data_IF_231150194762
#
_entry.id   IF_231150194762
#
_cell.length_a   1.000
_cell.length_b   1.000
_cell.length_c   1.000
_cell.angle_alpha   90.00
_cell.angle_beta   90.00
_cell.angle_gamma   90.00
#
_symmetry.space_group_name_H-M   'P 1'
#
loop_
_entity.id
_entity.type
_entity.pdbx_description
1 polymer ?
#
# COMPACT_ATOMS: atom_id res chain seq x y z
N UNK A 1 14.72 30.09 -24.87
CA UNK A 1 15.20 29.84 -24.22
C UNK A 1 15.05 27.85 -24.15
N UNK A 2 16.22 27.47 -24.42
CA UNK A 2 16.04 25.81 -24.25
C UNK A 2 15.25 25.81 -22.89
N UNK A 3 13.91 24.49 -22.79
CA UNK A 3 14.13 24.51 -21.71
C UNK A 3 14.89 23.09 -21.51
N UNK A 4 15.26 23.20 -19.58
CA UNK A 4 16.50 22.32 -19.97
C UNK A 4 15.99 21.13 -18.66
N UNK A 5 15.57 19.69 -18.92
CA UNK A 5 15.22 18.40 -18.02
C UNK A 5 16.10 18.00 -17.54
N UNK A 6 16.14 17.17 -16.74
CA UNK A 6 17.01 16.16 -16.03
C UNK A 6 16.38 15.10 -15.25
N UNK A 7 16.22 14.12 -16.33
CA UNK A 7 15.39 12.87 -15.30
C UNK A 7 16.15 12.10 -14.53
N UNK A 8 15.64 11.68 -13.17
CA UNK A 8 16.51 11.23 -12.22
C UNK A 8 15.32 9.59 -12.16
N UNK A 9 16.48 8.40 -12.69
CA UNK A 9 15.68 7.54 -11.72
C UNK A 9 15.92 7.11 -10.90
N UNK A 10 15.11 5.88 -10.58
CA UNK A 10 15.56 5.50 -8.75
C UNK A 10 15.18 6.99 -7.63
N UNK A 11 14.63 7.92 -7.86
CA UNK A 11 14.18 9.26 -7.45
C UNK A 11 14.36 9.10 -6.08
N UNK A 12 13.97 8.22 -5.22
CA UNK A 12 14.24 7.70 -3.95
C UNK A 12 15.81 7.93 -3.19
N UNK A 13 16.47 8.14 -4.08
CA UNK A 13 18.33 8.33 -3.47
C UNK A 13 18.34 10.07 -4.06
N UNK A 14 17.46 10.59 -4.30
CA UNK A 14 17.94 12.27 -4.54
C UNK A 14 17.91 12.92 -3.50
N UNK A 15 17.91 12.58 -2.44
CA UNK A 15 18.15 12.60 -1.21
C UNK A 15 19.37 13.22 -0.23
N UNK A 16 20.24 11.99 -1.30
CA UNK A 16 21.28 11.66 -1.01
C UNK A 16 22.15 13.13 -1.33
N UNK A 17 23.11 12.95 -1.18
CA UNK A 17 24.20 14.49 -0.40
C UNK A 17 25.48 14.30 -2.06
N UNK A 18 25.44 13.30 -2.64
CA UNK A 18 25.97 12.41 -4.21
C UNK A 18 24.97 12.96 -5.26
N UNK A 19 23.39 13.25 -5.35
CA UNK A 19 22.23 13.40 -6.25
C UNK A 19 22.15 14.99 -5.91
N UNK A 20 21.96 15.51 -4.91
CA UNK A 20 21.87 16.84 -4.56
C UNK A 20 22.78 17.75 -5.06
N UNK A 21 24.62 17.51 -5.04
CA UNK A 21 25.49 18.11 -5.64
C UNK A 21 25.44 17.99 -7.03
N UNK A 22 24.54 17.27 -7.75
CA UNK A 22 24.35 17.10 -9.09
C UNK A 22 23.37 17.64 -9.32
N UNK A 23 22.09 17.65 -8.76
CA UNK A 23 21.10 18.69 -9.22
C UNK A 23 21.38 20.09 -9.01
N UNK A 24 22.49 20.35 -7.82
CA UNK A 24 22.77 22.16 -7.75
C UNK A 24 23.48 22.52 -8.81
N UNK A 25 24.27 21.82 -9.50
CA UNK A 25 25.03 22.01 -10.85
C UNK A 25 24.31 22.85 -12.03
N UNK A 26 22.81 22.20 -11.71
CA UNK A 26 21.81 22.54 -12.77
C UNK A 26 20.57 23.15 -12.37
N UNK A 27 20.93 24.71 -12.10
CA UNK A 27 20.40 25.40 -10.92
C UNK A 27 18.65 25.60 -11.80
N UNK A 28 19.03 25.63 -12.98
CA UNK A 28 17.60 26.40 -13.65
C UNK A 28 17.06 24.94 -14.70
N UNK A 29 17.56 23.64 -14.10
CA UNK A 29 17.02 22.54 -15.34
C UNK A 29 15.31 22.30 -14.30
N UNK A 30 14.35 21.79 -15.10
CA UNK A 30 13.30 21.29 -14.03
C UNK A 30 13.72 19.64 -14.37
N UNK A 31 13.54 19.09 -12.98
CA UNK A 31 13.93 18.07 -12.91
C UNK A 31 12.15 17.20 -12.71
N UNK A 32 12.46 15.47 -13.71
CA UNK A 32 11.71 14.84 -13.38
C UNK A 32 12.35 13.79 -12.87
N UNK A 33 11.65 13.25 -11.68
CA UNK A 33 12.25 12.43 -10.71
C UNK A 33 11.32 10.80 -11.27
N UNK A 34 11.84 9.86 -11.70
CA UNK A 34 10.57 8.34 -11.65
C UNK A 34 11.30 7.25 -10.48
N UNK A 35 10.69 6.94 -9.51
CA UNK A 35 10.58 5.84 -8.62
C UNK A 35 9.71 4.68 -8.49
N UNK A 36 9.68 3.46 -8.51
CA UNK A 36 8.85 2.67 -8.44
C UNK A 36 8.16 2.12 -6.86
N UNK A 37 8.67 2.98 -6.25
CA UNK A 37 8.69 3.17 -4.14
C UNK A 37 8.29 4.02 -3.60
N UNK A 38 7.67 5.40 -4.05
CA UNK A 38 7.77 6.24 -3.15
C UNK A 38 6.77 6.02 -2.12
N UNK A 39 7.92 5.93 -0.93
CA UNK A 39 7.31 5.61 0.02
C UNK A 39 7.00 6.69 0.93
N UNK A 40 5.76 6.57 2.11
CA UNK A 40 5.34 7.91 2.58
C UNK A 40 6.38 8.64 3.80
N UNK A 41 7.46 8.00 3.90
CA UNK A 41 8.71 8.29 4.79
C UNK A 41 9.58 9.10 3.34
N UNK A 42 9.82 8.56 2.51
CA UNK A 42 10.47 9.19 1.40
C UNK A 42 10.24 10.14 0.66
N UNK A 43 8.47 10.16 0.91
CA UNK A 43 7.48 11.55 0.19
C UNK A 43 7.76 12.73 0.91
N UNK A 44 8.06 12.54 2.45
CA UNK A 44 8.29 13.75 3.37
C UNK A 44 9.69 13.71 2.99
N UNK A 45 10.64 13.09 2.69
CA UNK A 45 11.94 13.38 2.25
C UNK A 45 11.97 14.12 0.55
N UNK A 46 11.40 13.18 -0.17
CA UNK A 46 11.53 14.33 -1.54
C UNK A 46 10.86 15.10 -1.78
N UNK A 47 9.53 15.39 -0.87
CA UNK A 47 9.41 17.00 -1.05
C UNK A 47 10.32 17.88 -0.45
N UNK A 48 11.67 17.72 -0.19
CA UNK A 48 12.45 18.37 -0.21
C UNK A 48 13.35 18.99 -1.82
N UNK A 49 13.32 18.10 -2.42
CA UNK A 49 14.04 17.62 -3.79
C UNK A 49 12.54 18.54 -4.75
N UNK A 50 11.50 17.64 -4.53
CA UNK A 50 11.10 17.69 -5.69
C UNK A 50 9.24 19.02 -5.18
N UNK A 51 8.74 19.30 -6.19
CA UNK A 51 8.11 20.14 -6.06
C UNK A 51 6.12 19.73 -5.98
N UNK A 52 6.13 18.69 -6.52
CA UNK A 52 4.89 18.32 -6.27
C UNK A 52 5.19 16.69 -7.39
N UNK A 53 3.78 15.17 -7.07
CA UNK A 53 3.80 14.57 -7.43
C UNK A 53 3.04 14.55 -8.64
N UNK A 54 3.89 14.54 -9.93
CA UNK A 54 3.11 14.50 -11.15
C UNK A 54 2.43 13.60 -11.66
N UNK A 55 2.14 12.12 -11.20
CA UNK A 55 1.78 11.38 -11.95
C UNK A 55 2.12 9.81 -10.70
N UNK A 56 0.92 8.96 -10.19
CA UNK A 56 1.27 8.20 -9.40
C UNK A 56 0.62 6.93 -10.04
N UNK A 57 1.35 5.41 -10.56
CA UNK A 57 0.69 4.30 -11.24
C UNK A 57 1.15 3.17 -10.40
N UNK A 58 -0.12 2.66 -9.48
CA UNK A 58 0.16 1.91 -8.33
C UNK A 58 0.27 0.26 -9.00
N UNK A 59 0.67 -0.56 -8.27
CA UNK A 59 0.75 -2.10 -8.37
C UNK A 59 -0.39 -2.33 -8.67
N UNK A 60 -1.78 -2.53 -7.74
CA UNK A 60 -3.04 -3.00 -8.42
C UNK A 60 -3.33 -2.38 -9.66
N UNK A 61 -2.91 -1.07 -9.75
CA UNK A 61 -3.66 -0.41 -11.48
C UNK A 61 -2.48 -1.47 -12.47
N UNK A 62 -0.95 -1.80 -12.12
CA UNK A 62 -0.63 -2.01 -12.91
C UNK A 62 -1.12 -3.73 -13.24
N UNK A 63 -1.35 -4.53 -12.59
CA UNK A 63 -2.15 -5.55 -12.60
C UNK A 63 -3.48 -5.92 -13.26
N UNK A 64 -4.14 -5.11 -12.53
CA UNK A 64 -5.61 -4.98 -13.00
C UNK A 64 -5.83 -4.52 -14.70
N UNK A 65 -4.54 -3.75 -15.40
CA UNK A 65 -4.37 -3.38 -16.78
C UNK A 65 -3.24 -4.37 -17.36
N UNK A 66 -2.79 -5.17 -16.89
CA UNK A 66 -2.09 -6.19 -17.65
C UNK A 66 -0.82 -6.33 -17.87
N UNK A 67 -0.46 -5.23 -16.86
CA UNK A 67 1.34 -5.41 -17.09
C UNK A 67 1.97 -5.99 -16.50
N UNK A 68 1.52 -6.03 -14.98
CA UNK A 68 2.38 -6.81 -14.31
C UNK A 68 1.36 -8.10 -13.83
N UNK A 69 1.93 -9.37 -13.29
CA UNK A 69 1.34 -10.51 -12.95
C UNK A 69 0.27 -10.82 -11.44
N UNK A 70 -0.73 -10.98 -11.75
CA UNK A 70 -1.50 -11.52 -10.20
C UNK A 70 -0.20 -11.83 -9.08
N UNK A 71 -0.94 -11.22 -7.67
CA UNK A 71 -0.21 -12.02 -6.84
C UNK A 71 -1.09 -12.71 -5.83
N UNK A 72 -0.41 -13.94 -5.54
CA UNK A 72 -0.84 -14.64 -4.43
C UNK A 72 -0.06 -15.01 -3.55
N UNK A 73 -0.39 -14.55 -2.11
CA UNK A 73 0.13 -14.97 -0.78
C UNK A 73 0.10 -15.87 -0.37
N UNK A 74 0.87 -17.00 0.14
CA UNK A 74 0.41 -18.17 0.99
C UNK A 74 1.67 -17.48 2.52
N UNK A 75 0.42 -17.43 3.38
CA UNK A 75 1.36 -17.03 5.16
C UNK A 75 1.57 -18.39 5.59
N UNK A 76 2.18 -18.32 5.47
CA UNK A 76 3.28 -19.85 6.61
C UNK A 76 3.47 -19.66 7.81
N UNK A 77 2.72 -20.47 9.06
CA UNK A 77 2.44 -20.88 10.26
C UNK A 77 3.68 -20.74 10.72
N UNK A 78 5.08 -21.04 10.82
CA UNK A 78 6.13 -20.87 10.51
C UNK A 78 6.42 -19.37 11.73
N UNK A 79 6.56 -19.28 13.09
CA UNK A 79 6.57 -18.16 13.45
C UNK A 79 8.06 -18.26 13.95
N UNK A 80 8.79 -17.15 13.08
CA UNK A 80 10.35 -16.76 13.20
C UNK A 80 10.22 -15.83 14.06
N UNK A 81 10.97 -15.50 15.39
CA UNK A 81 11.22 -14.86 16.42
C UNK A 81 12.74 -13.74 15.86
N UNK A 82 12.00 -12.76 15.86
CA UNK A 82 12.78 -11.45 15.84
C UNK A 82 12.81 -10.75 17.05
N UNK A 83 12.47 -10.76 18.09
CA UNK A 83 12.82 -10.10 19.06
C UNK A 83 13.64 -9.72 19.70
N UNK A 84 14.88 -10.39 19.54
CA UNK A 84 16.72 -10.03 19.57
C UNK A 84 17.24 -9.67 18.73
N UNK A 85 16.51 -9.26 17.34
CA UNK A 85 17.09 -8.44 16.21
C UNK A 85 16.97 -7.25 16.56
N UNK A 86 18.56 -6.53 16.56
CA UNK A 86 18.90 -5.08 16.59
C UNK A 86 18.44 -4.18 15.16
N UNK A 87 18.77 -3.05 15.24
CA UNK A 87 18.72 -2.01 14.13
C UNK A 87 19.21 -1.53 14.35
N UNK A 88 19.99 -1.34 12.58
CA UNK A 88 20.85 -0.50 11.82
C UNK A 88 20.53 0.34 10.92
N UNK A 89 20.90 2.01 10.85
CA UNK A 89 20.63 2.64 9.19
C UNK A 89 18.84 2.81 9.06
N UNK A 90 18.13 2.59 9.83
CA UNK A 90 16.90 2.47 10.08
C UNK A 90 16.15 1.17 9.80
N UNK A 91 16.96 0.12 9.05
CA UNK A 91 16.23 -1.21 8.92
C UNK A 91 16.75 -2.32 10.04
N UNK A 92 16.84 -3.61 10.13
CA UNK A 92 17.40 -4.93 11.07
C UNK A 92 18.96 -4.87 10.66
N UNK A 93 19.12 -5.24 11.42
CA UNK A 93 20.76 -5.73 11.31
C UNK A 93 20.87 -7.22 11.07
N UNK A 94 21.76 -7.49 9.55
CA UNK A 94 21.55 -8.53 8.76
C UNK A 94 22.17 -9.36 9.63
N UNK A 95 23.36 -9.72 10.52
CA UNK A 95 23.71 -10.35 11.06
C UNK A 95 23.12 -11.12 12.06
N UNK A 96 21.78 -9.83 13.02
CA UNK A 96 21.36 -10.10 13.75
C UNK A 96 19.65 -11.21 13.10
N UNK A 97 19.37 -10.90 12.32
CA UNK A 97 18.62 -11.81 11.54
C UNK A 97 19.42 -12.98 11.21
N UNK A 98 20.36 -12.97 10.52
CA UNK A 98 21.26 -14.34 10.21
C UNK A 98 20.79 -14.96 11.14
N UNK A 99 21.55 -14.72 12.42
CA UNK A 99 21.66 -15.69 13.82
C UNK A 99 19.95 -16.30 14.24
N UNK A 100 19.00 -15.29 14.10
CA UNK A 100 17.53 -15.89 14.53
C UNK A 100 17.11 -16.64 13.53
N UNK A 101 17.59 -16.29 12.05
CA UNK A 101 17.00 -17.35 11.00
C UNK A 101 17.55 -18.68 10.89
N UNK A 102 19.02 -18.96 11.41
CA UNK A 102 19.64 -20.07 11.01
C UNK A 102 18.69 -21.44 11.95
N UNK A 103 18.17 -21.27 12.89
CA UNK A 103 17.67 -22.53 13.43
C UNK A 103 16.52 -23.29 12.53
N UNK A 104 15.70 -22.50 11.58
CA UNK A 104 14.97 -22.63 11.03
C UNK A 104 14.71 -22.98 9.85
N UNK A 105 15.92 -22.79 8.85
CA UNK A 105 16.57 -22.97 7.76
C UNK A 105 15.50 -24.37 6.92
N UNK A 106 16.12 -25.45 7.72
CA UNK A 106 15.56 -26.92 7.11
C UNK A 106 13.96 -26.64 7.15
N UNK A 107 12.85 -26.25 8.38
CA UNK A 107 11.74 -26.08 8.16
C UNK A 107 11.49 -25.07 7.15
N UNK A 108 11.80 -24.20 6.97
CA UNK A 108 11.77 -23.07 5.62
C UNK A 108 11.71 -23.87 4.47
N UNK A 109 12.87 -24.62 4.47
CA UNK A 109 12.80 -26.23 3.12
C UNK A 109 12.29 -26.69 3.20
N UNK A 110 11.16 -27.28 4.16
CA UNK A 110 10.21 -28.38 3.99
C UNK A 110 8.83 -27.91 3.74
N UNK A 111 8.72 -26.48 4.36
CA UNK A 111 7.87 -25.49 3.60
C UNK A 111 7.76 -25.49 1.85
N UNK A 112 8.86 -25.07 1.79
CA UNK A 112 9.17 -24.81 -0.01
C UNK A 112 8.58 -26.06 -0.99
N UNK A 113 9.00 -27.03 0.19
CA UNK A 113 8.75 -28.40 -0.91
C UNK A 113 7.28 -28.77 -1.04
N UNK A 114 6.14 -27.86 -0.06
CA UNK A 114 4.90 -28.33 -0.29
C UNK A 114 4.54 -27.40 -1.47
N UNK A 115 5.13 -26.04 -1.81
CA UNK A 115 4.26 -25.26 -2.28
C UNK A 115 5.12 -24.87 -3.80
N UNK A 116 6.12 -24.69 -3.59
CA UNK A 116 7.14 -24.35 -4.49
C UNK A 116 8.44 -25.28 -5.52
N UNK A 117 8.17 -26.39 -5.19
CA UNK A 117 9.01 -27.47 -5.46
C UNK A 117 9.24 -27.29 -7.60
N UNK A 118 8.55 -27.16 -7.91
CA UNK A 118 8.24 -26.94 -9.30
C UNK A 118 8.36 -25.41 -10.14
N UNK A 119 8.50 -24.78 -8.95
CA UNK A 119 8.34 -23.22 -9.58
C UNK A 119 9.76 -22.89 -9.65
N UNK A 120 9.38 -22.04 -10.60
CA UNK A 120 11.34 -20.84 -10.69
C UNK A 120 11.38 -19.61 -9.71
N UNK A 121 12.05 -20.49 -8.51
CA UNK A 121 11.86 -19.24 -7.01
C UNK A 121 13.43 -18.55 -6.74
N UNK A 122 13.31 -17.21 -6.47
CA UNK A 122 14.21 -16.62 -5.80
C UNK A 122 13.85 -15.99 -4.74
N UNK A 123 14.98 -16.39 -3.74
CA UNK A 123 15.18 -16.57 -2.31
C UNK A 123 15.78 -15.44 -2.07
N UNK A 124 15.09 -14.31 -1.20
CA UNK A 124 16.44 -13.25 -0.36
C UNK A 124 16.60 -13.45 1.08
N UNK A 125 18.04 -13.41 1.22
CA UNK A 125 18.30 -14.00 2.35
C UNK A 125 19.43 -12.65 2.80
N UNK A 126 19.45 -12.92 4.65
CA UNK A 126 20.32 -11.83 4.87
C UNK A 126 21.45 -11.29 4.28
N UNK A 127 22.38 -12.27 4.26
CA UNK A 127 24.26 -12.76 4.39
C UNK A 127 24.37 -14.02 3.24
N UNK A 128 25.55 -13.31 2.72
CA UNK A 128 26.23 -14.84 1.22
C UNK A 128 26.56 -15.90 2.16
N UNK A 129 26.44 -16.05 2.92
CA UNK A 129 27.06 -17.47 3.97
C UNK A 129 26.03 -18.16 4.41
N UNK A 130 24.78 -17.36 4.43
CA UNK A 130 22.86 -17.88 5.06
C UNK A 130 22.56 -18.68 3.81
N UNK A 131 23.35 -17.77 2.50
CA UNK A 131 22.78 -17.92 0.90
C UNK A 131 23.33 -19.12 0.80
N UNK A 132 24.73 -19.64 0.54
CA UNK A 132 25.01 -20.35 0.47
C UNK A 132 24.79 -21.63 1.54
N UNK A 133 24.19 -21.81 2.26
CA UNK A 133 24.35 -22.71 3.43
C UNK A 133 22.62 -23.11 2.95
N UNK A 134 21.59 -22.26 2.55
CA UNK A 134 20.36 -22.33 2.55
C UNK A 134 20.13 -23.36 0.80
N UNK A 135 21.16 -22.65 0.03
CA UNK A 135 21.16 -23.45 -1.24
C UNK A 135 21.67 -24.97 -0.96
N UNK A 136 22.54 -24.96 -0.25
CA UNK A 136 23.29 -26.60 0.42
C UNK A 136 21.88 -27.61 0.47
N UNK A 137 21.59 -27.10 1.65
CA UNK A 137 20.20 -27.36 2.50
C UNK A 137 18.61 -27.60 1.38
N UNK A 138 18.64 -26.82 0.20
CA UNK A 138 18.02 -26.82 -0.65
C UNK A 138 18.26 -27.97 -1.27
N UNK A 139 19.19 -28.08 -2.12
CA UNK A 139 19.69 -29.29 -2.78
C UNK A 139 19.92 -30.47 -2.15
N UNK A 140 19.63 -30.66 -0.97
CA UNK A 140 20.03 -31.71 0.13
C UNK A 140 17.93 -32.48 0.12
N UNK A 141 17.27 -31.36 0.04
CA UNK A 141 15.59 -31.75 0.17
C UNK A 141 15.33 -32.09 -2.02
N UNK A 142 16.44 -31.60 -2.52
CA UNK A 142 15.86 -31.94 -3.85
C UNK A 142 15.75 -31.22 -4.86
N UNK A 143 16.00 -29.91 -4.54
CA UNK A 143 15.99 -28.59 -5.24
C UNK A 143 16.96 -28.34 -6.20
N UNK A 144 17.36 -28.36 -7.14
CA UNK A 144 18.33 -27.60 -8.09
C UNK A 144 18.26 -26.40 -7.56
N UNK A 145 18.93 -26.04 -6.84
CA UNK A 145 19.65 -24.62 -6.38
C UNK A 145 20.71 -24.35 -6.54
N UNK A 146 20.66 -22.72 -7.17
CA UNK A 146 22.27 -22.13 -6.86
C UNK A 146 22.33 -21.26 -6.29
N UNK A 147 23.26 -20.51 -5.98
CA UNK A 147 23.18 -19.06 -5.14
C UNK A 147 24.14 -18.10 -6.23
N UNK A 148 23.62 -16.86 -5.92
CA UNK A 148 25.05 -15.62 -6.32
C UNK A 148 24.91 -14.23 -5.18
N UNK A 149 26.12 -14.19 -5.61
CA UNK A 149 26.62 -13.03 -4.52
C UNK A 149 27.47 -12.13 -5.25
N UNK A 150 27.77 -11.03 -5.10
CA UNK A 150 28.43 -9.87 -5.44
C UNK A 150 30.23 -10.22 -5.73
N UNK A 151 30.60 -11.34 -5.19
CA UNK A 151 31.39 -12.01 -5.49
C UNK A 151 31.59 -13.48 -6.52
N UNK A 152 30.85 -13.59 -6.75
CA UNK A 152 30.73 -14.58 -8.07
C UNK A 152 31.17 -14.53 -9.12
N UNK A 153 32.40 -15.14 -9.15
CA UNK A 153 32.93 -14.97 -10.91
C UNK A 153 31.95 -15.59 -12.12
N UNK A 154 31.52 -16.45 -11.79
CA UNK A 154 30.58 -17.29 -12.50
C UNK A 154 29.14 -17.01 -12.33
N UNK A 155 29.10 -15.25 -12.20
CA UNK A 155 27.73 -14.91 -12.17
C UNK A 155 26.75 -14.60 -13.07
N UNK A 156 27.43 -14.42 -14.52
CA UNK A 156 26.37 -14.68 -15.99
C UNK A 156 26.46 -16.13 -15.91
N UNK A 157 27.16 -16.84 -15.62
CA UNK A 157 26.61 -18.29 -16.32
C UNK A 157 25.68 -19.30 -15.19
N UNK A 158 25.56 -18.63 -14.03
CA UNK A 158 24.38 -18.87 -12.86
C UNK A 158 23.23 -18.32 -13.37
N UNK A 159 23.52 -17.20 -13.75
CA UNK A 159 21.83 -16.17 -14.39
C UNK A 159 21.34 -16.79 -15.56
N UNK A 160 22.32 -17.20 -16.17
CA UNK A 160 21.70 -18.04 -17.55
C UNK A 160 21.08 -19.37 -17.76
N UNK A 161 21.66 -20.28 -16.49
CA UNK A 161 21.52 -21.13 -16.51
C UNK A 161 20.27 -21.45 -15.96
N UNK A 162 19.88 -20.00 -14.64
CA UNK A 162 18.76 -20.32 -13.52
C UNK A 162 17.68 -19.77 -14.86
N UNK A 163 17.99 -18.93 -16.00
CA UNK A 163 16.82 -18.29 -17.01
C UNK A 163 16.95 -19.57 -17.97
N UNK A 164 17.39 -20.15 -18.50
CA UNK A 164 17.14 -21.51 -18.49
C UNK A 164 16.30 -22.78 -17.85
N UNK A 165 15.70 -22.63 -16.75
CA UNK A 165 15.68 -23.24 -16.14
C UNK A 165 16.60 -24.85 -15.79
N UNK A 166 17.97 -24.63 -15.51
CA UNK A 166 18.86 -25.39 -14.98
C UNK A 166 18.72 -25.97 -13.95
N UNK A 167 18.29 -24.72 -12.98
CA UNK A 167 18.43 -24.40 -11.40
C UNK A 167 16.65 -24.00 -11.36
N UNK A 168 15.53 -24.15 -10.70
CA UNK A 168 14.41 -23.83 -10.46
C UNK A 168 14.46 -23.12 -8.78
N UNK A 169 15.32 -22.90 -8.23
CA UNK A 169 15.64 -22.39 -7.56
C UNK A 169 16.79 -21.55 -7.39
N UNK A 170 16.88 -19.61 -6.96
CA UNK A 170 18.24 -18.81 -6.91
C UNK A 170 18.21 -18.20 -5.68
N UNK A 171 18.90 -18.76 -4.95
CA UNK A 171 19.66 -17.77 -3.53
C UNK A 171 20.30 -16.86 -3.77
N UNK A 172 19.87 -15.86 -2.87
CA UNK A 172 20.68 -14.46 -2.98
C UNK A 172 20.89 -13.54 -2.02
N UNK A 173 21.80 -12.93 -1.33
CA UNK A 173 22.10 -12.22 -0.61
C UNK A 173 21.92 -10.07 -0.94
N UNK A 174 20.87 -9.52 -1.09
CA UNK A 174 20.88 -8.69 -2.12
C UNK A 174 21.23 -8.30 -3.36
N UNK A 175 22.03 -8.82 -3.81
CA UNK A 175 22.23 -8.54 -5.56
C UNK A 175 21.18 -8.53 -6.60
N UNK A 176 20.39 -8.96 -6.47
CA UNK A 176 19.06 -9.38 -7.49
C UNK A 176 18.11 -8.36 -7.32
N UNK A 177 18.05 -7.69 -6.28
CA UNK A 177 17.29 -6.14 -5.51
C UNK A 177 17.22 -5.25 -7.20
N UNK A 178 18.32 -5.23 -7.41
CA UNK A 178 18.06 -4.50 -8.72
C UNK A 178 19.21 -4.58 -9.90
N UNK A 179 18.92 -4.30 -11.06
CA UNK A 179 19.51 -4.32 -12.48
C UNK A 179 19.36 -5.83 -12.70
N UNK A 180 18.90 -6.85 -12.40
CA UNK A 180 18.69 -8.36 -12.56
C UNK A 180 16.89 -8.15 -13.15
N UNK A 181 17.14 -9.13 -14.24
CA UNK A 181 15.89 -9.16 -15.28
C UNK A 181 15.26 -10.98 -15.52
N UNK A 182 14.32 -11.50 -14.76
CA UNK A 182 13.91 -12.72 -15.37
C UNK A 182 12.88 -13.01 -15.06
N UNK A 183 11.77 -12.92 -16.32
CA UNK A 183 10.37 -12.88 -16.21
C UNK A 183 10.02 -14.35 -15.92
N UNK A 184 10.48 -15.00 -15.99
CA UNK A 184 9.98 -16.34 -15.45
C UNK A 184 9.66 -16.89 -14.24
N UNK A 185 10.35 -16.34 -13.33
CA UNK A 185 10.50 -16.21 -12.05
C UNK A 185 8.62 -15.85 -11.39
N UNK A 186 7.93 -16.98 -11.00
CA UNK A 186 6.48 -16.91 -10.57
C UNK A 186 6.73 -17.73 -9.28
N UNK A 187 7.94 -17.79 -8.19
CA UNK A 187 7.98 -17.98 -7.00
C UNK A 187 8.88 -16.76 -6.23
N UNK A 188 8.81 -15.95 -5.29
CA UNK A 188 9.51 -14.87 -4.47
C UNK A 188 9.36 -15.49 -3.00
N UNK A 189 10.35 -15.40 -2.01
CA UNK A 189 10.60 -15.53 -0.80
C UNK A 189 11.21 -14.61 -0.59
N UNK A 190 11.24 -13.92 0.71
CA UNK A 190 11.33 -12.91 1.22
C UNK A 190 12.38 -13.37 2.98
N UNK A 191 13.20 -14.11 2.99
CA UNK A 191 13.83 -14.23 4.32
C UNK A 191 15.03 -13.36 5.06
N UNK A 192 14.57 -12.28 4.51
CA UNK A 192 15.14 -11.07 4.82
C UNK A 192 14.24 -10.08 5.34
N UNK A 193 13.44 -10.15 6.33
CA UNK A 193 12.68 -9.32 7.00
C UNK A 193 13.53 -7.86 7.18
N UNK A 194 12.04 -6.83 6.59
CA UNK A 194 12.90 -5.53 6.51
C UNK A 194 11.72 -4.63 6.95
N UNK A 195 12.14 -3.40 7.40
CA UNK A 195 11.26 -2.38 7.47
C UNK A 195 11.17 -1.22 6.69
N UNK A 196 12.07 -0.81 5.47
CA UNK A 196 12.04 -0.40 3.97
C UNK A 196 11.01 -0.75 2.96
N UNK A 197 10.32 -0.50 2.87
CA UNK A 197 8.78 -0.59 1.84
C UNK A 197 9.89 -0.53 0.37
N UNK A 198 10.29 0.06 -0.02
CA UNK A 198 11.04 0.24 -0.93
C UNK A 198 11.72 -1.09 -1.34
N UNK A 199 12.58 -1.32 -0.51
CA UNK A 199 13.41 -2.39 -0.40
C UNK A 199 12.44 -3.41 -0.73
N UNK A 200 11.64 -4.12 0.03
CA UNK A 200 10.68 -4.67 0.00
C UNK A 200 9.82 -5.09 -1.34
N UNK A 201 9.21 -3.96 -1.71
CA UNK A 201 8.68 -3.67 -3.39
C UNK A 201 9.96 -4.58 -4.24
N UNK A 202 10.88 -3.96 -4.31
CA UNK A 202 11.54 -4.20 -5.35
C UNK A 202 12.04 -5.88 -4.82
N UNK A 203 12.27 -6.26 -4.47
CA UNK A 203 12.34 -7.77 -3.96
C UNK A 203 11.44 -7.91 -4.25
N UNK A 204 10.37 -8.24 -4.43
CA UNK A 204 9.05 -8.82 -4.63
C UNK A 204 8.91 -8.69 -6.25
N UNK A 205 9.24 -7.76 -6.62
CA UNK A 205 8.89 -6.84 -7.92
C UNK A 205 9.78 -7.58 -9.03
N UNK A 206 10.72 -8.20 -8.38
CA UNK A 206 11.46 -9.30 -9.14
C UNK A 206 10.44 -10.49 -10.03
N UNK A 207 9.61 -10.74 -9.24
CA UNK A 207 8.32 -12.20 -9.79
C UNK A 207 7.27 -11.58 -10.12
N UNK A 208 7.14 -9.77 -10.45
CA UNK A 208 5.94 -9.72 -10.75
C UNK A 208 6.17 -9.46 -12.54
N UNK A 209 6.82 -9.56 -13.21
CA UNK A 209 6.89 -9.74 -14.68
C UNK A 209 5.85 -10.54 -15.29
N UNK A 210 5.27 -10.26 -16.57
CA UNK A 210 5.15 -11.15 -17.06
C UNK A 210 5.93 -12.19 -18.23
N UNK A 211 5.29 -13.25 -18.28
CA UNK A 211 5.89 -14.68 -19.20
C UNK A 211 5.02 -15.14 -20.09
N UNK A 212 5.41 -15.83 -20.56
CA UNK A 212 4.04 -16.78 -21.33
C UNK A 212 4.07 -18.18 -20.62
N UNK A 213 3.02 -18.72 -20.46
CA UNK A 213 2.87 -19.79 -19.32
C UNK A 213 3.13 -19.27 -17.52
N UNK A 214 3.09 -17.89 -17.50
CA UNK A 214 3.13 -17.72 -16.07
C UNK A 214 1.12 -17.22 -16.14
N UNK A 215 1.01 -17.26 -14.71
CA UNK A 215 -0.21 -16.83 -14.55
C UNK A 215 -0.43 -16.26 -13.61
N UNK A 216 0.56 -16.25 -12.12
CA UNK A 216 0.13 -15.66 -11.26
C UNK A 216 1.96 -15.60 -10.63
N UNK A 217 2.30 -14.66 -9.90
CA UNK A 217 3.62 -14.85 -9.11
C UNK A 217 2.73 -15.33 -7.56
N UNK A 218 3.33 -16.34 -6.94
CA UNK A 218 3.65 -16.67 -5.78
C UNK A 218 4.37 -16.28 -4.46
N UNK A 219 3.72 -15.62 -3.56
CA UNK A 219 4.83 -14.76 -2.56
C UNK A 219 4.59 -15.36 -1.64
N UNK A 220 6.22 -16.43 -0.67
CA UNK A 220 5.36 -17.26 0.30
C UNK A 220 6.28 -16.19 1.85
N UNK A 221 5.08 -15.84 2.91
CA UNK A 221 5.33 -15.11 3.72
C UNK A 221 5.39 -15.83 4.92
N UNK A 222 6.46 -15.65 6.07
CA UNK A 222 6.43 -16.43 7.14
C UNK A 222 5.79 -15.60 7.76
N UNK A 223 5.24 -15.97 9.17
CA UNK A 223 4.98 -14.88 10.17
C UNK A 223 6.35 -14.69 10.92
N UNK A 224 6.65 -13.82 10.35
CA UNK A 224 7.97 -13.00 11.73
C UNK A 224 7.27 -12.78 13.09
N UNK A 225 7.56 -13.11 14.46
CA UNK A 225 7.28 -12.76 15.64
C UNK A 225 8.24 -11.57 15.80
N UNK A 226 7.67 -9.99 16.21
CA UNK A 226 8.63 -9.39 16.52
C UNK A 226 7.30 -8.62 17.26
N UNK A 227 8.23 -7.90 18.40
CA UNK A 227 7.58 -6.75 19.17
C UNK A 227 7.27 -5.38 18.82
N UNK A 228 7.80 -5.11 17.60
CA UNK A 228 7.33 -3.83 16.35
C UNK A 228 6.74 -4.58 15.21
N UNK A 229 5.46 -3.71 15.34
CA UNK A 229 4.88 -3.68 14.31
C UNK A 229 5.15 -3.04 12.86
N UNK A 230 7.05 -2.69 13.37
CA UNK A 230 7.28 -1.91 12.00
C UNK A 230 7.52 -2.79 10.64
N UNK A 231 7.12 -3.92 10.31
CA UNK A 231 8.03 -4.81 9.32
C UNK A 231 7.14 -5.07 8.42
N UNK A 232 7.53 -4.99 7.00
CA UNK A 232 7.05 -5.27 5.98
C UNK A 232 6.77 -6.47 5.43
N UNK A 233 5.49 -6.43 4.78
CA UNK A 233 4.81 -7.45 4.85
C UNK A 233 3.54 -7.64 3.19
N UNK A 234 3.06 -8.92 2.94
CA UNK A 234 2.39 -8.58 1.91
C UNK A 234 1.19 -7.59 1.66
N UNK A 235 0.70 -7.29 2.52
CA UNK A 235 0.05 -6.11 2.65
C UNK A 235 0.33 -4.61 2.37
N UNK A 236 1.73 -4.63 2.45
CA UNK A 236 2.53 -2.90 2.05
C UNK A 236 2.85 -2.96 0.91
N UNK A 237 2.74 -4.20 -0.40
CA UNK A 237 2.77 -3.87 -1.35
C UNK A 237 1.99 -3.40 -2.54
N UNK A 238 0.27 -3.08 -1.75
CA UNK A 238 -1.05 -2.55 -2.16
C UNK A 238 -1.53 -1.48 -1.32
N UNK A 239 -1.73 -1.74 0.05
CA UNK A 239 -2.26 -1.07 0.82
C UNK A 239 -1.39 0.44 0.97
N UNK A 240 -2.52 1.47 0.87
CA UNK A 240 -1.84 2.96 1.02
C UNK A 240 -2.15 3.22 2.12
N UNK A 241 -2.96 2.16 2.85
CA UNK A 241 -3.54 3.17 4.54
C UNK A 241 -2.85 1.94 5.63
N UNK A 242 -2.09 2.30 6.23
CA UNK A 242 -1.76 1.30 7.75
C UNK A 242 -2.62 0.66 7.89
N UNK A 243 -4.05 1.17 8.40
CA UNK A 243 -5.32 0.70 8.99
C UNK A 243 -5.47 -1.04 8.07
N UNK A 244 -5.79 -0.64 7.00
CA UNK A 244 -5.84 -1.78 5.81
C UNK A 244 -4.89 -2.42 6.13
N UNK A 245 -3.56 -2.06 6.11
CA UNK A 245 -2.63 -3.23 6.12
C UNK A 245 -2.73 -3.91 6.91
N UNK A 246 -2.58 -3.35 8.54
CA UNK A 246 -2.75 -3.96 9.55
C UNK A 246 -4.25 -4.88 9.27
N UNK A 247 -4.75 -4.47 9.03
CA UNK A 247 -6.18 -5.54 9.12
C UNK A 247 -6.09 -6.60 8.15
N UNK A 248 -5.52 -6.34 6.71
CA UNK A 248 -5.04 -7.20 5.78
C UNK A 248 -3.96 -8.52 6.33
N UNK A 249 -2.89 -8.09 6.76
CA UNK A 249 -2.01 -8.78 7.74
C UNK A 249 -2.52 -10.06 8.51
N UNK A 250 -3.48 -9.50 9.68
CA UNK A 250 -4.62 -10.27 10.36
C UNK A 250 -5.43 -10.90 9.76
N UNK A 251 -6.20 -10.94 8.15
CA UNK A 251 -6.82 -11.69 7.67
C UNK A 251 -5.85 -12.63 7.06
N UNK A 252 -5.04 -12.30 6.39
CA UNK A 252 -3.77 -13.70 6.07
C UNK A 252 -3.33 -14.30 6.43
N UNK A 253 -2.90 -14.07 7.98
CA UNK A 253 -2.47 -14.08 9.02
C UNK A 253 -3.79 -15.76 9.87
N UNK A 254 -5.04 -15.63 9.27
CA UNK A 254 -6.38 -16.11 9.56
C UNK A 254 -6.26 -17.26 8.74
N UNK A 255 -5.93 -16.97 7.49
CA UNK A 255 -6.02 -18.33 6.69
C UNK A 255 -4.49 -18.79 5.87
N UNK A 256 -3.47 -19.41 7.13
CA UNK A 256 -2.37 -19.25 7.12
C UNK A 256 -2.62 -20.70 6.32
N UNK A 257 -1.85 -21.26 5.53
CA UNK A 257 -1.01 -22.35 4.63
C UNK A 257 -2.22 -21.90 3.24
N UNK A 258 -3.40 -21.28 3.11
CA UNK A 258 -3.89 -20.98 1.74
C UNK A 258 -3.43 -20.14 0.69
N UNK A 259 -3.39 -20.36 -0.46
CA UNK A 259 -3.55 -19.12 -1.36
C UNK A 259 -4.09 -18.02 -0.95
N UNK A 260 -4.19 -16.98 -1.39
CA UNK A 260 -4.98 -15.79 -1.13
C UNK A 260 -3.98 -14.94 -2.21
N UNK A 261 -5.51 -14.08 -3.14
CA UNK A 261 -5.40 -13.16 -4.15
C UNK A 261 -4.84 -11.69 -3.05
N UNK A 262 -3.82 -11.02 -3.08
CA UNK A 262 -3.46 -10.26 -2.31
C UNK A 262 -4.47 -8.51 -2.85
N UNK A 263 -5.14 -8.64 -3.94
CA UNK A 263 -6.26 -7.57 -4.39
C UNK A 263 -7.29 -7.83 -3.66
N UNK A 264 -7.55 -8.81 -3.96
CA UNK A 264 -8.72 -9.55 -3.10
C UNK A 264 -9.01 -9.29 -1.68
N UNK A 265 -7.67 -9.72 -0.88
CA UNK A 265 -7.43 -9.50 0.25
C UNK A 265 -7.60 -8.31 0.88
N UNK A 266 -6.85 -7.38 0.45
CA UNK A 266 -6.67 -5.96 0.15
C UNK A 266 -8.51 -5.40 -0.18
N UNK A 267 -9.33 -5.77 -0.29
CA UNK A 267 -10.54 -5.21 -0.62
C UNK A 267 -11.51 -5.62 0.85
N UNK A 268 -11.39 -7.05 0.69
CA UNK A 268 -12.09 -7.46 1.69
C UNK A 268 -11.21 -6.60 3.32
N UNK A 269 -10.56 -6.60 3.17
CA UNK A 269 -9.27 -5.41 4.68
C UNK A 269 -9.80 -3.65 4.31
N UNK A 270 -10.40 -3.52 3.35
CA UNK A 270 -10.95 -1.88 3.32
C UNK A 270 -12.32 -1.89 3.49
N UNK A 271 -13.06 -2.98 3.14
CA UNK A 271 -14.45 -3.47 3.81
C UNK A 271 -14.24 -3.14 5.16
N UNK A 272 -13.96 -4.54 5.81
CA UNK A 272 -13.57 -4.40 6.99
C UNK A 272 -13.57 -3.17 7.88
N UNK A 273 -12.23 -2.60 8.01
CA UNK A 273 -11.66 -1.29 7.95
C UNK A 273 -13.46 0.13 8.14
N UNK A 274 -13.51 -0.46 6.76
CA UNK A 274 -15.05 0.95 6.86
C UNK A 274 -15.67 1.07 7.64
N UNK A 275 -16.27 -0.83 8.20
CA UNK A 275 -17.21 -0.83 9.11
C UNK A 275 -17.20 -1.14 10.10
N UNK A 276 -15.57 -0.88 10.84
CA UNK A 276 -14.85 -0.73 12.65
C UNK A 276 -15.05 0.49 12.66
N UNK A 277 -14.88 1.79 11.56
CA UNK A 277 -14.90 2.78 11.34
C UNK A 277 -16.63 3.19 11.57
N UNK A 278 -17.23 2.93 10.79
CA UNK A 278 -19.13 3.49 10.65
C UNK A 278 -19.56 2.86 12.29
N UNK A 279 -18.89 2.24 13.12
CA UNK A 279 -19.63 1.54 14.14
C UNK A 279 -18.98 2.39 15.38
N UNK A 280 -17.47 2.65 15.00
CA UNK A 280 -16.70 3.46 15.93
C UNK A 280 -17.67 4.64 15.54
N UNK A 281 -17.65 5.57 14.39
CA UNK A 281 -17.95 6.73 14.66
C UNK A 281 -20.02 7.09 15.08
N UNK A 282 -20.69 5.93 14.62
CA UNK A 282 -21.79 5.37 15.53
C UNK A 282 -21.66 5.77 17.00
N UNK A 283 -20.94 5.11 17.39
CA UNK A 283 -20.46 5.17 19.11
C UNK A 283 -20.62 6.89 19.24
N UNK A 284 -19.53 7.40 18.72
CA UNK A 284 -18.96 9.16 19.28
C UNK A 284 -19.75 10.51 18.47
N UNK A 285 -20.97 9.53 17.43
CA UNK A 285 -21.64 10.86 16.96
C UNK A 285 -22.84 10.40 18.04
N UNK A 286 -23.26 9.44 18.76
CA UNK A 286 -24.12 9.42 20.44
C UNK A 286 -23.64 10.48 21.01
N UNK A 287 -22.08 10.33 21.26
CA UNK A 287 -22.20 11.22 22.58
C UNK A 287 -21.70 12.53 22.21
N UNK A 288 -21.33 12.96 20.81
CA UNK A 288 -21.50 14.00 20.00
C UNK A 288 -23.09 14.80 20.06
N UNK A 289 -24.44 14.34 20.21
CA UNK A 289 -25.45 14.86 20.32
C UNK A 289 -25.99 16.00 20.58
N UNK A 290 -24.48 16.88 21.37
CA UNK A 290 -24.96 18.17 21.89
C UNK A 290 -24.50 19.41 21.67
N UNK A 291 -23.60 18.89 20.12
CA UNK A 291 -23.29 20.52 19.67
C UNK A 291 -24.01 20.52 18.56
N UNK A 292 -24.72 21.54 18.19
CA UNK A 292 -25.35 22.11 16.90
C UNK A 292 -24.36 22.67 15.87
N UNK A 293 -23.61 22.25 15.14
CA UNK A 293 -23.07 22.12 14.49
C UNK A 293 -24.29 22.39 13.21
N UNK A 294 -24.20 23.71 11.91
CA UNK A 294 -24.62 23.70 10.62
C UNK A 294 -24.02 23.24 9.96
N UNK A 295 -22.84 22.80 10.02
CA UNK A 295 -22.00 22.25 9.17
C UNK A 295 -21.37 20.70 9.41
N UNK A 296 -21.33 19.82 8.35
CA UNK A 296 -20.82 18.28 8.55
C UNK A 296 -19.39 18.60 8.59
N UNK A 297 -19.01 17.55 9.94
CA UNK A 297 -17.69 17.14 10.59
C UNK A 297 -16.87 16.26 8.89
N UNK A 298 -15.50 17.23 9.04
CA UNK A 298 -14.67 16.48 7.56
C UNK A 298 -14.84 14.84 7.97
N UNK A 299 -14.66 14.31 8.70
CA UNK A 299 -14.64 13.40 9.30
C UNK A 299 -15.69 12.38 9.23
N UNK A 300 -17.06 12.90 9.33
CA UNK A 300 -18.02 12.23 9.22
C UNK A 300 -18.32 11.99 7.54
N UNK A 301 -17.87 13.18 6.72
CA UNK A 301 -17.83 13.45 5.17
C UNK A 301 -17.47 12.63 4.51
N UNK A 302 -15.95 12.01 5.08
CA UNK A 302 -14.65 11.43 4.45
C UNK A 302 -15.57 9.69 4.39
N UNK A 303 -15.98 9.47 5.63
CA UNK A 303 -17.18 8.07 6.16
C UNK A 303 -17.74 7.96 5.09
N UNK A 304 -18.78 8.91 5.30
CA UNK A 304 -20.31 9.00 3.87
C UNK A 304 -19.89 8.49 2.93
N UNK A 305 -18.76 9.39 2.37
CA UNK A 305 -18.34 9.12 1.07
C UNK A 305 -17.40 7.90 0.61
N UNK A 306 -16.64 7.12 1.83
CA UNK A 306 -15.67 5.79 1.82
C UNK A 306 -14.70 5.99 1.22
N UNK A 307 -14.38 7.55 1.81
CA UNK A 307 -12.47 8.09 1.03
C UNK A 307 -11.63 7.72 1.76
N UNK A 308 -10.92 6.45 2.04
CA UNK A 308 -10.42 6.48 2.35
C UNK A 308 -8.63 7.35 2.22
N UNK A 309 -8.29 7.34 0.97
CA UNK A 309 -7.35 8.59 1.02
C UNK A 309 -7.61 9.62 1.57
N UNK A 310 -8.58 10.33 2.12
CA UNK A 310 -8.65 11.25 2.66
C UNK A 310 -8.41 11.26 4.34
N UNK A 311 -9.20 10.02 4.33
CA UNK A 311 -9.01 9.96 6.49
C UNK A 311 -7.13 8.90 6.24
N UNK A 312 -6.55 8.97 5.70
CA UNK A 312 -5.39 8.08 5.69
C UNK A 312 -4.10 9.27 5.26
N UNK A 313 -4.59 10.74 4.91
CA UNK A 313 -3.77 11.75 4.18
C UNK A 313 -2.41 11.83 4.57
N UNK A 314 -1.35 11.43 4.80
CA UNK A 314 -0.49 12.31 5.38
C UNK A 314 0.31 13.47 4.08
N UNK A 315 0.47 14.52 4.67
CA UNK A 315 1.09 15.71 3.83
C UNK A 315 2.22 15.09 3.44
N UNK A 316 3.26 15.58 2.49
CA UNK A 316 4.64 15.07 1.74
C UNK A 316 4.99 16.49 2.03
N UNK A 317 4.90 17.22 1.01
CA UNK A 317 5.14 18.72 0.40
C UNK A 317 5.28 19.78 1.58
N UNK A 318 6.23 20.87 1.18
CA UNK A 318 6.10 21.88 2.63
C UNK A 318 4.87 22.80 2.41
N UNK A 319 3.84 23.04 1.38
CA UNK A 319 2.74 23.48 0.59
C UNK A 319 1.54 23.10 1.36
N UNK A 320 1.52 21.74 2.07
CA UNK A 320 0.55 20.69 2.14
C UNK A 320 0.84 20.84 3.75
N UNK A 321 2.05 20.84 4.12
CA UNK A 321 1.94 20.74 5.71
C UNK A 321 1.33 22.42 6.24
N UNK A 322 1.45 23.15 5.72
CA UNK A 322 1.04 24.71 5.86
C UNK A 322 -0.05 24.47 6.17
N UNK A 323 -1.10 25.70 7.73
CA UNK A 323 -2.18 25.37 7.60
C UNK A 323 -3.19 26.06 6.55
N UNK A 324 -4.58 25.06 6.84
CA UNK A 324 -5.08 25.31 5.77
C UNK A 324 -5.70 27.03 5.21
N UNK A 325 -5.55 27.39 4.23
CA UNK A 325 -5.65 29.06 4.13
C UNK A 325 -7.14 29.38 4.04
N UNK A 326 -7.30 30.43 4.50
CA UNK A 326 -8.60 31.73 4.47
C UNK A 326 -9.39 30.84 3.49
N UNK A 327 -8.93 31.28 1.77
CA UNK A 327 -9.38 30.90 0.85
C UNK A 327 -10.23 29.74 0.84
N UNK A 328 -9.36 28.67 1.11
CA UNK A 328 -9.70 26.98 1.73
C UNK A 328 -10.92 27.39 2.23
N UNK A 329 -10.93 27.91 3.70
CA UNK A 329 -11.95 27.35 4.77
C UNK A 329 -13.29 27.94 4.27
N UNK A 330 -13.11 28.85 3.62
CA UNK A 330 -14.19 29.78 3.28
C UNK A 330 -14.91 28.84 2.49
N UNK A 331 -14.67 28.42 1.10
CA UNK A 331 -14.72 27.82 0.37
C UNK A 331 -15.53 26.11 1.07
N UNK A 332 -14.33 25.70 1.93
CA UNK A 332 -14.97 24.34 2.65
C UNK A 332 -16.32 24.60 3.09
N UNK A 333 -16.58 26.09 4.13
CA UNK A 333 -17.84 26.06 4.74
C UNK A 333 -18.39 26.45 3.86
N UNK A 334 -18.77 27.04 2.90
CA UNK A 334 -19.44 27.71 1.78
C UNK A 334 -20.02 25.94 0.95
N UNK A 335 -19.20 24.85 0.72
CA UNK A 335 -19.78 23.73 0.45
C UNK A 335 -20.50 22.84 1.05
N UNK A 336 -20.51 23.65 2.91
CA UNK A 336 -21.09 22.82 3.59
C UNK A 336 -20.12 21.89 4.93
N UNK A 337 -18.88 22.06 4.22
CA UNK A 337 -17.87 21.26 5.30
C UNK A 337 -17.20 21.65 6.62
N UNK A 338 -16.93 21.40 7.81
CA UNK A 338 -16.69 22.24 8.23
C UNK A 338 -14.64 22.24 8.60
N UNK A 339 -14.60 23.82 8.63
CA UNK A 339 -13.13 23.95 7.97
C UNK A 339 -12.10 23.74 9.32
N UNK A 340 -12.64 24.04 10.63
CA UNK A 340 -11.74 23.91 11.41
C UNK A 340 -11.08 22.86 12.27
N UNK A 341 -11.55 21.77 11.89
CA UNK A 341 -11.09 20.33 11.96
C UNK A 341 -10.02 19.35 10.63
N UNK A 342 -9.95 21.05 9.92
CA UNK A 342 -8.72 20.39 9.17
C UNK A 342 -7.31 21.09 9.03
N UNK A 343 -6.68 20.00 9.52
CA UNK A 343 -5.32 20.88 10.25
C UNK A 343 -3.87 21.77 8.95
N UNK A 344 -4.14 20.97 7.68
CA UNK A 344 -3.26 21.41 7.17
C UNK A 344 -3.89 21.68 5.09
N UNK A 345 -2.96 22.26 4.75
CA UNK A 345 -3.43 22.88 3.25
C UNK A 345 -4.30 22.03 2.15
N UNK A 346 -2.73 20.95 2.34
CA UNK A 346 -3.16 19.28 1.35
C UNK A 346 -4.57 19.03 1.74
N UNK A 347 -4.79 18.43 3.10
CA UNK A 347 -5.95 17.72 3.36
C UNK A 347 -6.96 18.56 2.77
N UNK A 348 -6.89 19.78 3.13
CA UNK A 348 -8.15 21.02 2.73
C UNK A 348 -8.37 20.77 1.13
N UNK A 349 -7.20 20.84 0.42
CA UNK A 349 -7.23 20.71 -1.45
C UNK A 349 -7.94 19.77 -1.48
N UNK A 350 -7.59 18.47 -0.92
CA UNK A 350 -7.87 16.97 -1.68
C UNK A 350 -9.31 17.00 -1.17
N UNK A 351 -9.42 17.52 -0.23
CA UNK A 351 -11.20 17.51 -0.06
C UNK A 351 -12.24 18.05 -0.95
N UNK A 352 -11.32 19.67 -1.17
CA UNK A 352 -12.11 20.53 -2.20
C UNK A 352 -12.56 19.62 -3.62
N UNK A 353 -11.09 19.11 -4.13
CA UNK A 353 -10.90 18.47 -5.29
C UNK A 353 -12.20 17.17 -5.60
N UNK A 354 -12.35 16.68 -4.11
CA UNK A 354 -12.99 15.70 -4.24
C UNK A 354 -14.61 15.88 -3.83
N UNK A 355 -14.49 17.25 -3.38
CA UNK A 355 -16.07 17.84 -3.88
C UNK A 355 -16.26 18.22 -5.30
N UNK A 356 -15.34 18.61 -5.77
CA UNK A 356 -15.65 19.27 -7.15
C UNK A 356 -16.28 18.05 -7.83
N UNK A 357 -15.45 16.77 -7.73
CA UNK A 357 -15.58 15.47 -8.42
C UNK A 357 -16.66 15.02 -8.27
N UNK A 358 -16.92 15.06 -7.18
CA UNK A 358 -18.35 14.19 -6.77
C UNK A 358 -19.39 15.35 -7.50
N UNK A 359 -19.40 16.75 -7.27
CA UNK A 359 -20.03 17.33 -8.41
C UNK A 359 -20.23 17.35 -9.47
N UNK A 360 -19.28 17.06 -10.38
CA UNK A 360 -19.26 17.19 -11.68
C UNK A 360 -19.81 15.49 -12.17
N UNK A 361 -19.69 14.55 -11.34
CA UNK A 361 -20.14 13.15 -11.32
C UNK A 361 -22.07 13.49 -10.94
N UNK A 362 -22.50 14.28 -10.38
CA UNK A 362 -23.78 14.70 -10.31
C UNK A 362 -24.05 13.58 -8.84
N UNK A 363 -23.37 13.63 -7.89
CA UNK A 363 -23.72 12.60 -6.22
C UNK A 363 -23.97 13.86 -5.37
N UNK A 364 -24.35 13.20 -4.15
CA UNK A 364 -25.11 13.90 -2.96
C UNK A 364 -24.01 14.83 -3.13
N UNK A 365 -24.35 15.92 -1.98
CA UNK A 365 -23.67 16.74 -1.30
C UNK A 365 -23.50 17.07 0.40
N UNK A 366 -22.40 17.73 0.87
CA UNK A 366 -22.34 17.22 2.34
C UNK A 366 -23.61 17.78 2.68
N UNK A 367 -24.33 18.86 2.24
CA UNK A 367 -25.96 19.10 3.21
C UNK A 367 -26.68 17.98 3.05
N UNK A 368 -27.16 17.18 1.91
CA UNK A 368 -27.76 16.46 1.47
C UNK A 368 -27.50 15.13 2.32
N UNK A 369 -26.34 14.81 2.65
CA UNK A 369 -25.41 13.29 3.33
C UNK A 369 -26.30 14.33 4.38
N UNK A 370 -25.68 15.14 5.13
CA UNK A 370 -25.59 15.52 6.53
C UNK A 370 -27.52 15.42 7.01
N UNK A 371 -28.11 16.00 6.37
CA UNK A 371 -29.88 15.60 5.94
C UNK A 371 -30.22 14.48 6.11
N UNK A 372 -29.94 14.09 5.58
CA UNK A 372 -30.42 12.43 5.34
C UNK A 372 -29.76 11.55 6.23
N UNK A 373 -28.77 11.25 6.50
CA UNK A 373 -27.88 10.83 7.54
C UNK A 373 -28.35 10.75 8.98
N UNK A 374 -29.12 12.32 9.30
CA UNK A 374 -29.55 12.38 10.24
C UNK A 374 -31.30 11.95 10.61
N UNK A 375 -31.57 11.65 9.22
CA UNK A 375 -32.89 11.03 9.62
C UNK A 375 -32.73 9.27 9.42
N UNK A 376 -31.36 8.65 9.53
CA UNK A 376 -31.05 7.30 9.88
C UNK A 376 -30.87 6.62 8.32
N UNK A 377 -30.71 7.61 7.41
CA UNK A 377 -30.60 6.29 6.16
C UNK A 377 -28.76 6.20 6.15
N UNK A 378 -28.68 5.47 5.43
CA UNK A 378 -27.05 4.47 5.39
C UNK A 378 -26.56 4.99 4.14
N UNK A 379 -25.73 5.16 3.51
CA UNK A 379 -24.61 5.18 2.34
C UNK A 379 -25.15 6.20 1.75
N UNK A 380 -25.44 7.18 2.01
CA UNK A 380 -26.10 8.05 1.06
C UNK A 380 -25.00 8.86 0.41
N UNK A 381 -23.73 8.83 1.13
CA UNK A 381 -22.41 9.34 -0.05
C UNK A 381 -22.50 8.75 -1.40
N UNK A 382 -23.04 7.32 -1.70
CA UNK A 382 -23.41 6.64 -2.96
C UNK A 382 -24.44 7.10 -4.21
N UNK A 383 -25.50 7.99 -3.05
CA UNK A 383 -26.50 8.14 -4.10
C UNK A 383 -26.79 9.62 -4.84
N UNK A 384 -27.00 9.34 -5.95
CA UNK A 384 -27.23 11.02 -7.02
C UNK A 384 -28.05 12.01 -6.34
N UNK A 385 -27.46 12.77 -6.86
CA UNK A 385 -28.09 14.19 -6.42
C UNK A 385 -29.27 14.83 -6.60
N UNK A 386 -30.01 13.83 -7.51
CA UNK A 386 -31.35 14.17 -7.78
C UNK A 386 -32.09 12.81 -6.91
N UNK A 387 -31.29 11.22 -6.81
CA UNK A 387 -32.60 10.71 -6.02
C UNK A 387 -32.42 11.38 -4.66
N UNK A 388 -31.46 11.84 -3.79
CA UNK A 388 -31.16 12.31 -2.38
C UNK A 388 -31.85 14.01 -2.72
N UNK A 389 -32.29 14.42 -3.35
CA UNK A 389 -33.20 15.56 -3.45
C UNK A 389 -34.89 15.13 -3.47
N UNK A 390 -35.42 14.02 -4.48
CA UNK A 390 -36.33 13.88 -4.48
C UNK A 390 -36.82 12.90 -2.89
N UNK A 391 -36.04 12.38 -2.26
CA UNK A 391 -36.21 11.82 -0.64
C UNK A 391 -36.58 13.04 0.37
N UNK A 392 -35.53 14.10 -0.45
CA UNK A 392 -35.58 15.38 0.83
C UNK A 392 -36.64 16.00 1.09
N UNK A 393 -37.47 16.02 -0.92
CA UNK A 393 -38.76 16.64 -0.78
C UNK A 393 -40.36 15.79 -0.53
N UNK A 394 -39.79 14.52 0.01
CA UNK A 394 -40.60 13.52 0.26
C UNK A 394 -40.50 13.31 1.88
N UNK A 395 -39.69 13.62 2.34
CA UNK A 395 -39.40 13.65 4.07
C UNK A 395 -39.99 15.04 4.33
N UNK A 396 -39.79 16.52 3.60
CA UNK A 396 -40.04 17.75 3.74
C UNK A 396 -41.61 17.63 3.99
N UNK A 397 -42.66 17.09 2.30
CA UNK A 397 -43.82 16.91 2.26
C UNK A 397 -44.99 16.08 3.50
N UNK A 398 -43.57 15.35 3.89
CA UNK A 398 -44.14 14.33 5.41
C UNK A 398 -44.02 14.99 6.58
N UNK A 399 -43.66 16.43 7.07
CA UNK A 399 -43.39 17.34 8.06
C UNK A 399 -42.30 16.61 8.70
N UNK A 400 -40.95 16.65 7.79
CA UNK A 400 -39.63 16.48 8.24
C UNK A 400 -39.02 14.79 9.06
N UNK A 401 -40.29 14.32 9.07
CA UNK A 401 -40.59 12.97 9.48
C UNK A 401 -39.87 11.97 8.02
N UNK A 402 -39.51 10.79 8.26
CA UNK A 402 -39.47 9.65 7.30
C UNK A 402 -40.85 8.90 6.96
N UNK A 403 -41.18 8.83 5.54
CA UNK A 403 -42.20 8.37 5.02
C UNK A 403 -42.23 7.18 6.10
N UNK A 404 -43.66 6.53 6.51
CA UNK A 404 -43.62 4.79 6.96
C UNK A 404 -43.65 4.09 6.13
N UNK A 405 -43.71 4.17 4.50
CA UNK A 405 -43.02 3.39 3.73
C UNK A 405 -42.00 2.86 3.27
N UNK A 406 -40.65 3.79 4.07
CA UNK A 406 -39.21 3.86 3.78
C UNK A 406 -38.67 3.60 5.14
N UNK A 407 -37.88 2.40 5.00
CA UNK A 407 -37.14 2.21 6.06
C UNK A 407 -35.77 2.83 5.62
N UNK A 408 -35.00 3.76 6.51
CA UNK A 408 -33.83 4.64 6.46
C UNK A 408 -32.42 3.86 6.06
N UNK A 409 -32.74 2.81 6.88
CA UNK A 409 -31.26 1.71 7.05
C UNK A 409 -31.25 0.79 5.49
N UNK A 410 -32.15 0.54 5.41
CA UNK A 410 -32.40 -0.76 3.79
C UNK A 410 -33.11 0.48 2.82
N UNK A 411 -33.24 1.68 2.50
CA UNK A 411 -33.36 2.48 1.13
C UNK A 411 -31.97 2.31 0.51
N UNK A 412 -32.61 2.06 -0.60
CA UNK A 412 -31.75 2.50 -1.92
C UNK A 412 -32.69 2.77 -3.10
N UNK A 413 -32.17 3.68 -3.64
CA UNK A 413 -32.70 5.22 -4.29
C UNK A 413 -32.38 4.17 -5.53
N UNK A 414 -34.01 4.21 -6.10
CA UNK A 414 -33.69 3.50 -7.91
C UNK A 414 -32.81 4.46 -8.72
N UNK A 415 -31.69 4.34 -9.40
CA UNK A 415 -31.15 5.10 -10.16
C UNK A 415 -31.60 5.38 -11.55
#
# INVERSE_FOLDING_TARGET
SEMCIRDSDEAHHAISDGYQRVLDHFPKAQVLGVTATPDRGDMKNLGSVFDSLAYEYTLPQAIKEGYLSPIKAITIPLKLDLSGVSTQAGDFKASDIDTALDPYLYQIADEMLKYCKERKTVVFLPLVKTSQKFRDILISKGFNAAEVNGESTDRAEILEAFDKGEYNVLCNSMLLTEGWDCPSVDCVIVLRPTKVRGLYCQMVGRGTRLCEGKTELLLLDFLWHTERHELCRPAHLICQNEEVAEKMTENLANEAGCAVDIEEAEKQASEDVVAQREESLAKQLKEMKTRKRKLVDPLQYEMSIQAEDLSSYVPAFGWECAPATDKQKAKLEKLGIFPDDIDNAGKAKLILDRLEKRRNAGLTTPKQIRLLESKGFEHVGSWSFDSANKMIARISANGWRVPRDVDPKTYTPEN
#
